data_IF_153352152507
#
_entry.id   IF_153352152507
#
_cell.length_a   1.000
_cell.length_b   1.000
_cell.length_c   1.000
_cell.angle_alpha   90.00
_cell.angle_beta   90.00
_cell.angle_gamma   90.00
#
_symmetry.space_group_name_H-M   'P 1'
#
loop_
_entity.id
_entity.type
_entity.pdbx_description
1 polymer ?
#
# COMPACT_ATOMS: atom_id res chain seq x y z
N UNK A 1 -17.96 12.89 0.02
CA UNK A 1 -17.38 11.83 0.43
C UNK A 1 -18.38 10.99 -0.31
N UNK A 2 -17.72 9.64 -0.87
CA UNK A 2 -18.39 8.31 -1.61
C UNK A 2 -18.33 7.75 -0.57
N UNK A 3 -19.36 6.45 -0.52
CA UNK A 3 -19.47 5.27 0.57
C UNK A 3 -18.47 4.43 -0.02
N UNK A 4 -17.50 3.70 0.35
CA UNK A 4 -16.84 2.64 -0.11
C UNK A 4 -17.43 1.50 -0.48
N UNK A 5 -18.76 1.08 -0.57
CA UNK A 5 -19.26 -0.31 -1.43
C UNK A 5 -19.91 0.27 -1.98
N UNK A 6 -20.02 1.47 -2.38
CA UNK A 6 -20.12 1.89 -3.68
C UNK A 6 -18.82 2.61 -4.93
N UNK A 7 -17.87 1.89 -4.44
CA UNK A 7 -16.66 2.30 -5.21
C UNK A 7 -16.04 0.70 -5.72
N UNK A 8 -15.85 0.53 -7.09
CA UNK A 8 -15.87 -0.53 -7.93
C UNK A 8 -14.34 -0.75 -8.51
N UNK A 9 -13.83 -1.39 -8.54
CA UNK A 9 -12.12 -1.78 -9.17
C UNK A 9 -12.45 -2.44 -10.55
N UNK A 10 -11.98 -2.14 -11.60
CA UNK A 10 -12.21 -2.53 -12.58
C UNK A 10 -10.81 -3.57 -12.64
N UNK A 11 -10.53 -4.73 -13.24
CA UNK A 11 -9.63 -4.69 -13.42
C UNK A 11 -8.27 -3.88 -14.66
N UNK A 12 -7.38 -4.22 -13.98
CA UNK A 12 -6.54 -3.52 -15.20
C UNK A 12 -6.08 -4.09 -16.66
N UNK A 13 -6.27 -2.95 -17.49
CA UNK A 13 -5.69 -3.67 -18.84
C UNK A 13 -4.93 -2.46 -19.72
N UNK A 14 -3.88 -3.62 -19.78
CA UNK A 14 -2.58 -2.32 -20.35
C UNK A 14 -3.01 -1.49 -21.57
N UNK A 15 -4.08 -2.05 -22.25
CA UNK A 15 -5.09 -1.00 -23.35
C UNK A 15 -5.85 0.41 -22.91
N UNK A 16 -5.96 0.19 -21.49
CA UNK A 16 -6.60 1.59 -21.08
C UNK A 16 -6.35 1.96 -19.93
N UNK A 17 -5.26 1.46 -18.90
CA UNK A 17 -4.55 2.20 -18.23
C UNK A 17 -3.29 2.37 -18.62
N UNK A 18 -2.76 3.99 -17.92
CA UNK A 18 -1.35 4.62 -18.19
C UNK A 18 -0.55 3.65 -17.81
N UNK A 19 0.99 3.63 -18.45
CA UNK A 19 2.26 3.30 -17.84
C UNK A 19 2.11 2.86 -16.02
N UNK A 20 2.61 2.15 -15.59
CA UNK A 20 2.55 1.69 -14.39
C UNK A 20 3.99 1.15 -13.61
N UNK A 21 4.76 1.37 -13.04
CA UNK A 21 5.69 0.79 -12.60
C UNK A 21 5.71 0.04 -11.61
N UNK A 22 4.06 -0.73 -11.24
CA UNK A 22 4.30 -1.65 -10.23
C UNK A 22 4.69 -0.91 -9.02
N UNK A 23 4.31 -1.99 -8.10
CA UNK A 23 4.54 -1.72 -6.46
C UNK A 23 5.70 -2.33 -6.01
N UNK A 24 6.55 -2.27 -6.49
CA UNK A 24 8.11 -2.35 -6.34
C UNK A 24 9.04 -1.31 -5.23
N UNK A 25 9.49 -1.49 -4.55
CA UNK A 25 9.94 -0.39 -3.23
C UNK A 25 8.78 0.11 -2.33
N UNK A 26 7.56 -0.68 -2.43
CA UNK A 26 6.46 -0.51 -1.22
C UNK A 26 6.14 0.89 -1.49
N UNK A 27 5.76 1.03 -3.17
CA UNK A 27 5.46 2.62 -3.17
C UNK A 27 3.87 2.52 -4.11
N UNK A 28 2.94 1.49 -3.33
CA UNK A 28 1.65 1.57 -3.91
C UNK A 28 0.98 2.74 -3.53
N UNK A 29 0.80 2.82 -1.72
CA UNK A 29 0.10 4.25 -1.28
C UNK A 29 0.57 5.38 -1.83
N UNK A 30 1.70 5.48 -2.01
CA UNK A 30 2.58 6.75 -2.77
C UNK A 30 2.04 7.67 -3.79
N UNK A 31 2.58 6.22 -4.80
CA UNK A 31 2.42 6.45 -6.32
C UNK A 31 0.96 6.17 -6.35
N UNK A 32 0.34 4.95 -6.60
CA UNK A 32 -1.03 4.40 -7.00
C UNK A 32 -1.97 5.58 -6.03
N UNK A 33 -2.33 5.49 -5.01
CA UNK A 33 -3.04 6.39 -3.97
C UNK A 33 -2.85 7.25 -3.76
N UNK A 34 -1.67 8.49 -4.63
CA UNK A 34 -1.39 9.93 -4.78
C UNK A 34 -2.17 10.55 -5.99
N UNK A 35 -2.54 9.01 -7.42
CA UNK A 35 -2.93 9.09 -8.60
C UNK A 35 -3.95 9.16 -8.47
N UNK A 36 -4.61 8.13 -8.13
CA UNK A 36 -6.40 7.93 -7.37
C UNK A 36 -6.85 9.26 -7.06
N UNK A 37 -6.15 9.63 -5.96
CA UNK A 37 -6.56 10.62 -5.23
C UNK A 37 -6.43 12.23 -6.01
N UNK A 38 -5.19 12.06 -7.03
CA UNK A 38 -5.89 13.33 -7.71
C UNK A 38 -6.72 13.10 -8.83
N UNK A 39 -7.38 12.00 -9.38
CA UNK A 39 -8.09 11.70 -10.29
C UNK A 39 -9.66 12.07 -9.64
N UNK A 40 -9.91 11.65 -8.42
CA UNK A 40 -10.62 11.89 -7.67
C UNK A 40 -11.40 13.07 -7.68
N UNK A 41 -10.15 13.88 -7.26
CA UNK A 41 -10.10 15.48 -7.34
C UNK A 41 -10.64 16.15 -8.54
N UNK A 42 -9.91 16.05 -9.73
CA UNK A 42 -10.41 16.41 -11.03
C UNK A 42 -11.72 15.76 -11.26
N UNK A 43 -12.77 14.71 -10.97
CA UNK A 43 -13.65 14.53 -11.07
C UNK A 43 -14.58 15.09 -10.60
N UNK A 44 -14.20 15.33 -8.61
CA UNK A 44 -15.15 16.13 -8.05
C UNK A 44 -15.35 17.36 -8.89
N UNK A 45 -14.04 18.20 -9.21
CA UNK A 45 -13.99 19.41 -10.09
C UNK A 45 -14.65 20.15 -10.92
N UNK A 46 -14.68 18.66 -11.86
CA UNK A 46 -15.92 18.80 -13.09
C UNK A 46 -17.26 18.45 -12.76
N UNK A 47 -17.58 17.53 -12.33
CA UNK A 47 -19.11 17.94 -10.95
C UNK A 47 -19.77 19.07 -10.72
N UNK A 48 -18.77 19.61 -9.79
CA UNK A 48 -19.20 20.68 -9.15
C UNK A 48 -19.00 22.14 -10.59
N UNK A 49 -18.64 21.89 -11.72
CA UNK A 49 -18.61 22.32 -12.85
C UNK A 49 -19.28 22.92 -13.28
N UNK A 50 -20.52 21.48 -13.78
CA UNK A 50 -21.60 21.03 -14.21
C UNK A 50 -22.23 21.40 -13.35
N UNK A 51 -22.39 21.03 -11.97
CA UNK A 51 -23.76 21.89 -10.62
C UNK A 51 -23.66 23.11 -11.05
N UNK A 52 -22.47 23.78 -11.76
CA UNK A 52 -22.69 25.23 -11.55
C UNK A 52 -23.82 26.15 -12.44
N UNK A 53 -23.44 25.27 -13.96
CA UNK A 53 -24.11 25.58 -14.65
C UNK A 53 -25.48 25.01 -14.51
N UNK A 54 -25.87 24.21 -13.86
CA UNK A 54 -27.11 23.42 -13.48
C UNK A 54 -27.90 24.51 -12.71
N UNK A 55 -26.98 25.08 -11.62
CA UNK A 55 -27.68 25.77 -11.02
C UNK A 55 -27.80 27.41 -10.94
N UNK A 56 -26.66 27.71 -11.99
CA UNK A 56 -26.50 29.01 -12.39
C UNK A 56 -26.13 29.62 -10.95
N UNK A 57 -24.81 29.41 -10.76
CA UNK A 57 -24.47 29.52 -9.28
C UNK A 57 -22.58 29.26 -9.66
N UNK A 58 -21.85 30.27 -8.94
CA UNK A 58 -20.98 29.94 -8.72
C UNK A 58 -20.32 28.71 -8.22
N UNK A 59 -18.99 28.00 -8.68
CA UNK A 59 -18.47 26.85 -7.70
C UNK A 59 -18.37 26.60 -6.21
N UNK A 60 -17.62 27.52 -6.05
CA UNK A 60 -17.36 28.11 -4.49
C UNK A 60 -18.57 27.45 -3.88
N UNK A 61 -19.96 28.39 -4.36
CA UNK A 61 -21.20 27.90 -3.46
C UNK A 61 -21.84 26.90 -3.69
N UNK A 62 -20.86 25.69 -4.12
CA UNK A 62 -20.81 24.16 -4.50
C UNK A 62 -20.64 23.61 -3.54
N UNK A 63 -20.87 22.13 -3.18
CA UNK A 63 -19.98 20.99 -2.48
C UNK A 63 -20.85 19.91 -3.26
N UNK A 64 -19.87 18.48 -3.03
CA UNK A 64 -20.35 16.98 -3.24
C UNK A 64 -20.52 16.03 -1.81
N UNK A 65 -22.06 15.26 -2.65
CA UNK A 65 -21.33 14.29 -1.05
C UNK A 65 -22.56 13.35 -1.77
N UNK A 66 -22.29 12.11 -1.07
CA UNK A 66 -22.98 10.88 -2.15
C UNK A 66 -23.10 10.89 -3.03
N UNK A 67 -22.44 11.11 -4.16
CA UNK A 67 -23.12 11.12 -5.40
C UNK A 67 -23.74 12.66 -6.04
N UNK A 68 -24.18 13.00 -4.90
CA UNK A 68 -25.13 14.06 -4.96
C UNK A 68 -24.07 15.60 -5.51
N UNK A 69 -24.25 16.42 -6.35
CA UNK A 69 -23.60 18.01 -5.93
C UNK A 69 -24.88 19.06 -5.64
N UNK A 70 -24.57 19.68 -4.48
CA UNK A 70 -25.99 20.43 -3.80
C UNK A 70 -25.09 22.04 -3.44
N UNK A 71 -25.58 23.17 -2.87
CA UNK A 71 -25.95 24.46 -2.50
C UNK A 71 -25.54 24.46 -1.46
N UNK A 72 -24.18 24.81 -1.29
CA UNK A 72 -23.67 25.02 0.47
C UNK A 72 -24.66 25.68 1.60
N UNK A 73 -25.31 26.73 0.63
CA UNK A 73 -26.07 27.49 1.49
C UNK A 73 -27.75 27.28 1.08
N UNK A 74 -27.88 26.33 0.78
CA UNK A 74 -29.63 25.67 0.49
C UNK A 74 -29.19 23.87 0.30
N UNK A 75 -29.09 23.25 1.49
CA UNK A 75 -28.52 22.01 0.88
C UNK A 75 -30.18 21.09 0.52
N UNK A 76 -30.97 21.61 0.39
CA UNK A 76 -32.38 21.20 -0.23
C UNK A 76 -32.19 21.36 -1.33
N UNK A 77 -30.94 22.21 -2.39
CA UNK A 77 -31.04 22.41 -3.38
C UNK A 77 -29.91 21.05 -4.00
N UNK A 78 -30.14 20.21 -4.04
CA UNK A 78 -29.50 18.95 -4.68
C UNK A 78 -29.56 18.36 -6.16
N UNK A 79 -28.98 17.83 -6.62
CA UNK A 79 -28.96 17.29 -8.38
C UNK A 79 -28.03 16.15 -7.95
N UNK A 80 -28.14 14.54 -8.38
CA UNK A 80 -27.50 13.72 -8.69
C UNK A 80 -26.65 13.48 -9.58
N UNK A 81 -24.70 13.64 -9.64
CA UNK A 81 -24.01 14.02 -10.45
C UNK A 81 -24.24 12.61 -11.27
N UNK A 82 -24.83 12.17 -12.13
CA UNK A 82 -25.72 11.44 -13.19
C UNK A 82 -26.63 12.09 -13.90
N UNK A 83 -27.32 12.84 -13.47
CA UNK A 83 -28.01 13.95 -14.42
C UNK A 83 -27.50 15.20 -14.71
N UNK A 84 -26.03 15.50 -14.42
CA UNK A 84 -25.49 16.32 -14.75
C UNK A 84 -24.60 16.26 -15.74
N UNK A 85 -24.16 14.70 -16.11
CA UNK A 85 -23.50 14.42 -17.57
C UNK A 85 -24.54 14.23 -18.39
N UNK A 86 -24.01 14.43 -19.68
CA UNK A 86 -24.87 13.67 -21.04
C UNK A 86 -24.81 12.39 -20.63
N UNK A 87 -26.35 12.18 -21.48
CA UNK A 87 -26.82 10.93 -21.21
C UNK A 87 -25.68 9.66 -21.71
N UNK A 88 -24.72 10.15 -22.68
CA UNK A 88 -23.21 9.01 -22.55
C UNK A 88 -22.36 9.15 -22.03
N UNK A 89 -22.08 10.47 -21.35
CA UNK A 89 -20.98 10.64 -21.03
C UNK A 89 -20.59 10.57 -19.36
N UNK A 90 -19.47 9.93 -18.75
CA UNK A 90 -19.42 9.37 -17.62
C UNK A 90 -18.18 11.07 -16.93
N UNK A 91 -18.67 11.20 -15.59
CA UNK A 91 -17.75 12.05 -14.91
C UNK A 91 -16.20 11.53 -14.82
N UNK A 92 -15.26 11.84 -15.84
CA UNK A 92 -13.92 11.16 -15.64
C UNK A 92 -12.69 12.12 -15.49
N UNK A 93 -12.17 11.60 -14.28
CA UNK A 93 -10.91 12.56 -13.95
C UNK A 93 -9.80 11.36 -13.84
N UNK A 94 -8.64 12.44 -14.57
CA UNK A 94 -7.39 12.00 -14.39
C UNK A 94 -6.35 12.07 -13.44
N UNK A 95 -6.09 11.00 -13.02
CA UNK A 95 -4.66 11.43 -12.14
C UNK A 95 -3.37 10.80 -12.38
N UNK A 96 -2.24 11.71 -12.14
CA UNK A 96 -0.93 10.97 -12.91
C UNK A 96 -0.01 11.51 -11.27
N UNK A 97 0.89 10.44 -11.04
CA UNK A 97 1.60 10.95 -9.83
C UNK A 97 2.89 10.45 -9.50
N UNK A 98 4.26 10.28 -10.11
CA UNK A 98 5.71 9.90 -10.68
C UNK A 98 6.97 10.33 -9.52
N UNK A 99 6.30 11.08 -8.31
CA UNK A 99 7.32 11.70 -7.58
C UNK A 99 7.37 10.06 -6.12
N UNK A 100 8.81 10.50 -6.50
CA UNK A 100 9.57 8.96 -5.49
C UNK A 100 10.04 10.04 -4.21
N UNK A 101 9.47 10.03 -2.86
CA UNK A 101 9.75 10.35 -2.15
C UNK A 101 10.88 9.57 -1.51
N UNK A 102 12.78 9.90 -1.34
CA UNK A 102 13.22 8.48 -0.41
C UNK A 102 12.51 9.21 0.77
N UNK A 103 11.76 8.64 1.90
CA UNK A 103 11.50 8.63 2.82
C UNK A 103 11.61 7.08 3.93
N UNK A 104 13.47 8.27 5.15
CA UNK A 104 13.82 6.94 5.78
C UNK A 104 12.44 6.87 6.76
N UNK A 105 12.83 5.26 7.02
CA UNK A 105 12.05 4.44 7.87
C UNK A 105 13.16 4.15 9.29
N UNK A 106 12.87 4.30 10.23
CA UNK A 106 13.74 3.47 11.42
C UNK A 106 12.90 2.24 11.53
N UNK A 107 13.80 1.58 12.15
CA UNK A 107 14.11 0.15 12.63
C UNK A 107 15.14 -0.28 13.02
N UNK A 108 14.82 -0.85 14.82
CA UNK A 108 15.36 -1.69 15.39
C UNK A 108 14.93 -3.14 15.47
N UNK A 109 15.89 -4.29 15.34
CA UNK A 109 15.52 -5.48 15.68
C UNK A 109 16.38 -6.45 16.89
N UNK A 110 16.11 -6.57 17.78
CA UNK A 110 16.49 -7.65 18.78
C UNK A 110 16.54 -9.11 18.55
N UNK A 111 17.76 -9.94 18.63
CA UNK A 111 17.16 -11.44 18.62
C UNK A 111 17.68 -12.21 19.89
N UNK A 112 17.42 -13.08 19.79
CA UNK A 112 17.57 -13.52 21.40
C UNK A 112 18.28 -15.00 20.75
N UNK A 113 19.76 -15.82 20.95
CA UNK A 113 19.45 -17.05 20.41
C UNK A 113 20.39 -18.25 20.86
N UNK A 114 20.11 -19.33 20.98
CA UNK A 114 20.84 -20.23 21.28
C UNK A 114 22.05 -21.27 20.55
N UNK A 115 22.98 -20.84 21.21
CA UNK A 115 23.99 -21.64 19.70
C UNK A 115 24.63 -23.14 20.33
N UNK A 116 24.15 -24.32 19.64
CA UNK A 116 24.85 -25.76 20.31
C UNK A 116 26.86 -25.66 20.17
N UNK A 117 27.58 -24.99 21.00
CA UNK A 117 29.18 -25.21 20.65
C UNK A 117 29.82 -26.15 19.89
N UNK A 118 28.82 -27.43 20.70
CA UNK A 118 29.53 -29.08 19.78
C UNK A 118 29.09 -28.97 17.92
N UNK A 119 28.20 -28.12 17.59
CA UNK A 119 27.72 -28.90 16.31
C UNK A 119 27.30 -27.48 15.70
N UNK A 120 27.27 -26.51 15.94
CA UNK A 120 27.23 -25.27 15.66
C UNK A 120 25.50 -24.75 15.21
N UNK A 121 24.80 -26.06 16.02
CA UNK A 121 23.35 -25.62 15.54
C UNK A 121 22.92 -24.52 16.68
N UNK A 122 22.17 -23.48 15.66
CA UNK A 122 21.39 -22.10 15.71
C UNK A 122 20.00 -22.08 16.05
N UNK A 123 19.36 -21.81 17.67
CA UNK A 123 18.35 -22.04 17.96
C UNK A 123 17.71 -20.25 18.47
N UNK A 124 16.27 -19.56 17.84
CA UNK A 124 16.23 -18.42 18.03
C UNK A 124 14.96 -18.69 19.23
N UNK A 125 15.31 -18.07 20.48
CA UNK A 125 14.90 -18.23 21.87
C UNK A 125 13.45 -17.60 21.07
N UNK A 126 13.63 -16.04 20.90
CA UNK A 126 13.03 -14.90 20.72
C UNK A 126 13.42 -13.94 19.69
N UNK A 127 12.38 -12.69 19.43
CA UNK A 127 12.72 -11.86 18.37
C UNK A 127 12.07 -10.79 18.61
N UNK A 128 12.22 -9.54 18.86
CA UNK A 128 11.40 -8.29 19.03
C UNK A 128 11.88 -7.06 18.44
N UNK A 129 10.82 -6.79 16.85
CA UNK A 129 10.99 -5.61 16.28
C UNK A 129 10.24 -4.20 16.48
N UNK A 130 10.76 -3.54 16.15
CA UNK A 130 10.18 -1.98 16.55
C UNK A 130 10.34 -1.01 14.85
N UNK A 131 9.63 -0.41 14.55
CA UNK A 131 10.05 0.37 13.47
C UNK A 131 8.72 1.29 13.14
N UNK A 132 9.58 2.72 12.73
CA UNK A 132 8.85 4.29 12.95
C UNK A 132 8.47 3.92 11.19
N UNK A 133 7.23 4.12 10.49
CA UNK A 133 6.48 4.18 9.04
C UNK A 133 5.85 5.44 9.08
N UNK A 134 6.01 6.70 10.03
CA UNK A 134 5.02 7.67 9.84
C UNK A 134 3.89 7.46 9.87
N UNK A 135 2.90 7.99 9.41
CA UNK A 135 1.32 7.37 9.39
C UNK A 135 1.12 6.64 9.29
N UNK A 136 0.26 5.63 10.13
CA UNK A 136 -0.07 4.37 9.63
C UNK A 136 -1.98 4.41 9.06
N UNK A 137 -1.72 3.46 7.98
CA UNK A 137 -2.69 3.66 6.83
C UNK A 137 -3.70 2.40 7.64
N UNK A 138 -2.91 1.01 7.57
CA UNK A 138 -3.38 -0.03 8.24
C UNK A 138 -2.21 -0.60 9.44
N UNK A 139 -2.66 -1.10 10.54
CA UNK A 139 -1.98 -1.30 11.56
C UNK A 139 -1.52 -2.92 11.10
N UNK A 140 -2.87 -3.59 11.10
CA UNK A 140 -2.18 -5.32 10.89
C UNK A 140 -1.65 -5.29 9.37
N UNK A 141 -1.48 -4.63 8.62
CA UNK A 141 -0.59 -4.44 7.05
C UNK A 141 0.92 -4.24 7.86
N UNK A 142 1.28 -3.38 8.86
CA UNK A 142 2.35 -3.70 9.02
C UNK A 142 2.96 -4.29 10.05
N UNK A 143 2.05 -5.13 10.84
CA UNK A 143 2.34 -5.82 11.60
C UNK A 143 2.79 -7.33 10.50
N UNK A 144 2.17 -7.58 9.84
CA UNK A 144 1.96 -8.78 8.74
C UNK A 144 3.79 -8.70 8.08
N UNK A 145 3.69 -7.08 8.00
CA UNK A 145 5.19 -7.26 6.80
C UNK A 145 6.36 -7.53 8.29
N UNK A 146 5.74 -6.87 9.43
CA UNK A 146 6.94 -6.66 10.57
C UNK A 146 7.27 -8.68 11.20
N UNK A 147 6.37 -8.97 10.75
CA UNK A 147 6.50 -10.58 11.42
C UNK A 147 6.88 -11.36 9.86
N UNK A 148 6.64 -10.98 8.87
CA UNK A 148 6.71 -11.54 7.73
C UNK A 148 8.47 -11.40 6.87
N UNK A 149 8.67 -9.80 7.07
CA UNK A 149 10.01 -9.56 6.40
C UNK A 149 11.20 -9.75 7.39
N UNK A 150 10.86 -9.66 8.48
CA UNK A 150 12.10 -9.25 9.56
C UNK A 150 12.19 -10.46 10.61
N UNK A 151 10.46 -10.91 11.17
CA UNK A 151 10.30 -11.67 11.44
C UNK A 151 10.55 -13.19 10.77
N UNK A 152 10.64 -13.31 9.97
CA UNK A 152 10.97 -14.83 8.59
C UNK A 152 12.09 -14.66 7.88
N UNK A 153 11.73 -13.60 6.85
CA UNK A 153 12.20 -13.83 5.88
C UNK A 153 14.01 -13.54 6.14
N UNK A 154 13.97 -12.31 6.47
CA UNK A 154 15.33 -11.87 6.85
C UNK A 154 16.15 -12.55 7.64
N UNK A 155 15.17 -13.21 8.79
CA UNK A 155 16.11 -14.10 9.46
C UNK A 155 16.56 -15.67 8.80
N UNK A 156 15.43 -16.35 7.88
CA UNK A 156 15.94 -16.95 7.45
C UNK A 156 16.85 -17.55 6.51
N UNK A 157 17.37 -16.14 5.47
CA UNK A 157 18.47 -15.71 5.02
C UNK A 157 20.04 -15.78 5.64
N UNK A 158 19.83 -15.67 7.13
CA UNK A 158 20.79 -15.30 7.83
C UNK A 158 21.42 -16.93 8.47
N UNK A 159 20.47 -17.76 8.92
CA UNK A 159 20.24 -18.74 9.35
C UNK A 159 20.38 -20.43 8.58
N UNK A 160 19.43 -20.53 7.75
CA UNK A 160 19.11 -21.38 6.61
C UNK A 160 19.34 -21.13 5.76
N UNK A 161 19.01 -20.23 4.84
CA UNK A 161 19.12 -20.18 3.18
C UNK A 161 20.23 -19.95 2.49
N UNK A 162 20.60 -20.78 1.65
CA UNK A 162 21.99 -21.02 1.06
C UNK A 162 21.47 -21.17 -0.57
N UNK A 163 21.88 -20.10 -1.23
CA UNK A 163 22.43 -20.73 -2.85
C UNK A 163 23.29 -21.41 -2.66
N UNK A 164 23.90 -22.53 -3.00
CA UNK A 164 24.91 -23.41 -3.62
C UNK A 164 25.01 -23.33 -5.51
N UNK A 165 25.73 -22.96 -5.98
CA UNK A 165 26.45 -23.20 -7.08
C UNK A 165 27.43 -24.13 -7.22
N UNK A 166 27.23 -24.96 -8.52
CA UNK A 166 28.37 -25.79 -8.86
C UNK A 166 29.52 -25.18 -9.43
N UNK A 167 30.65 -25.02 -8.60
CA UNK A 167 31.49 -23.96 -9.26
C UNK A 167 31.87 -24.22 -10.92
N UNK A 168 31.86 -25.55 -11.27
CA UNK A 168 32.28 -25.93 -12.93
C UNK A 168 31.26 -25.63 -13.77
N UNK A 169 30.41 -25.58 -13.14
CA UNK A 169 28.99 -25.60 -14.53
C UNK A 169 28.31 -24.20 -14.27
N UNK A 170 28.54 -23.70 -12.97
CA UNK A 170 27.08 -22.62 -12.62
C UNK A 170 25.60 -22.75 -11.95
N UNK A 171 25.61 -23.79 -12.21
CA UNK A 171 24.27 -24.87 -12.00
C UNK A 171 24.05 -24.52 -10.38
N UNK A 172 22.68 -24.07 -10.25
CA UNK A 172 22.04 -23.74 -8.68
C UNK A 172 21.86 -25.44 -8.40
N UNK A 173 22.35 -25.71 -7.30
CA UNK A 173 22.17 -27.20 -6.85
C UNK A 173 20.94 -27.05 -5.71
N UNK A 174 20.49 -25.87 -4.98
CA UNK A 174 19.59 -25.67 -4.09
C UNK A 174 18.30 -25.37 -5.13
N UNK A 175 17.93 -25.81 -6.10
CA UNK A 175 17.00 -25.10 -7.04
C UNK A 175 15.54 -25.96 -6.86
N UNK A 176 15.29 -26.44 -5.49
CA UNK A 176 14.11 -26.89 -5.19
C UNK A 176 14.13 -26.35 -3.57
N UNK A 177 12.63 -26.49 -3.54
CA UNK A 177 12.12 -26.45 -1.92
C UNK A 177 12.58 -28.00 -0.67
N UNK A 178 13.22 -28.89 -1.89
CA UNK A 178 13.65 -29.89 -1.10
C UNK A 178 15.44 -29.91 -0.74
N UNK A 179 16.00 -29.16 -1.83
CA UNK A 179 17.20 -28.45 -1.52
C UNK A 179 17.52 -27.36 -0.67
N UNK A 180 16.85 -26.87 -1.21
CA UNK A 180 16.49 -24.99 -0.70
C UNK A 180 16.25 -25.29 0.96
N UNK A 181 16.57 -24.61 2.34
CA UNK A 181 16.60 -24.89 2.94
C UNK A 181 15.28 -23.44 3.39
N UNK A 182 14.46 -23.77 3.76
CA UNK A 182 13.41 -23.01 4.56
C UNK A 182 12.79 -23.29 6.13
N UNK A 183 12.47 -22.17 7.04
CA UNK A 183 12.02 -22.79 8.39
C UNK A 183 11.21 -22.75 7.97
N UNK A 184 10.31 -24.29 9.40
CA UNK A 184 8.96 -24.65 8.97
C UNK A 184 8.25 -23.85 9.98
N UNK A 185 7.17 -24.09 10.09
CA UNK A 185 6.34 -22.80 10.96
C UNK A 185 6.49 -23.33 12.57
N UNK A 186 6.78 -24.85 12.90
CA UNK A 186 6.95 -24.80 14.44
C UNK A 186 8.71 -24.10 15.03
N UNK A 187 9.70 -23.36 13.87
CA UNK A 187 11.08 -23.59 14.40
C UNK A 187 10.63 -21.74 14.11
N UNK A 188 9.24 -21.57 14.07
CA UNK A 188 9.58 -19.03 14.39
C UNK A 188 9.13 -19.27 16.00
N UNK A 189 10.05 -18.26 16.22
CA UNK A 189 10.28 -17.61 17.55
C UNK A 189 9.12 -16.90 17.90
N UNK A 190 8.94 -16.71 19.08
CA UNK A 190 8.20 -16.13 19.29
C UNK A 190 8.52 -14.39 18.90
N UNK A 191 7.39 -13.40 18.27
CA UNK A 191 7.92 -12.41 17.93
C UNK A 191 6.89 -11.22 18.56
N UNK A 192 7.94 -9.84 19.20
CA UNK A 192 7.11 -9.26 19.82
C UNK A 192 7.68 -7.91 18.46
N UNK A 193 6.31 -7.35 17.88
CA UNK A 193 6.27 -6.23 17.20
C UNK A 193 5.92 -4.79 17.13
N UNK A 194 6.52 -4.01 17.64
CA UNK A 194 6.17 -2.58 17.97
C UNK A 194 6.26 -1.40 17.13
N UNK A 195 4.86 -0.79 16.77
CA UNK A 195 4.44 -0.33 15.83
C UNK A 195 4.55 1.54 16.43
N UNK A 196 5.38 2.09 15.83
CA UNK A 196 5.71 3.86 16.44
C UNK A 196 5.25 4.32 15.12
N UNK A 197 4.23 4.98 15.57
CA UNK A 197 3.71 6.53 14.20
C UNK A 197 4.43 7.78 15.06
N UNK A 198 5.39 8.44 14.19
CA UNK A 198 5.71 9.70 13.88
C UNK A 198 5.36 10.66 13.16
N UNK A 199 4.19 12.03 13.49
CA UNK A 199 3.86 13.05 13.16
C UNK A 199 5.44 13.64 12.42
N UNK A 200 5.44 13.51 11.15
CA UNK A 200 6.70 14.31 10.53
C UNK A 200 5.82 15.04 9.90
N UNK A 201 5.73 16.52 10.29
CA UNK A 201 4.90 17.28 9.45
C UNK A 201 5.74 17.57 8.33
N UNK A 202 4.47 17.27 7.43
CA UNK A 202 5.00 17.64 5.71
C UNK A 202 4.76 19.28 5.77
#
# INVERSE_FOLDING_TARGET
>A
NVPVEKVSITEPGSKFNPSNYGLCGSRGTITTGKAVSLAAMEAKKKALELGALYFKRSVDQLDTKDFMVYVRDNPQLVVPMFKLAPKELSIVGYGKHMEMFNIPSCMAIFVEAEVDLENGNTKLVKVAGGTDIGQIIDSKAVEMQLHGGFGSACIDTAIFEECILDPSTGRLLTSSLIDYKWRTFNEFPPYDAYIMESQIDS
#
